data_IF_849203670918
#
_entry.id   IF_849203670918
#
_cell.length_a   1.000
_cell.length_b   1.000
_cell.length_c   1.000
_cell.angle_alpha   90.00
_cell.angle_beta   90.00
_cell.angle_gamma   90.00
#
_symmetry.space_group_name_H-M   'P 1'
#
loop_
_entity.id
_entity.type
_entity.pdbx_description
1 polymer ?
#
# COMPACT_ATOMS: atom_id res chain seq x y z
N UNK A 1 6.85 -7.70 20.35
CA UNK A 1 7.54 -7.54 19.26
C UNK A 1 7.81 -6.45 18.34
N UNK A 2 7.90 -5.57 18.15
CA UNK A 2 7.34 -4.53 17.41
C UNK A 2 7.71 -5.43 15.34
N UNK A 3 7.01 -6.18 15.07
CA UNK A 3 7.34 -6.51 13.88
C UNK A 3 7.57 -5.51 13.17
N UNK A 4 8.92 -5.71 11.93
CA UNK A 4 9.13 -4.04 11.64
C UNK A 4 8.22 -4.24 10.29
N UNK A 5 7.30 -3.71 10.72
CA UNK A 5 6.14 -3.41 9.45
C UNK A 5 6.55 -3.00 8.36
N UNK A 6 7.03 -3.63 7.09
CA UNK A 6 7.40 -3.08 5.83
C UNK A 6 6.60 -3.39 4.70
N UNK A 7 6.21 -2.55 4.33
CA UNK A 7 4.89 -2.50 3.33
C UNK A 7 5.45 -3.27 2.20
N UNK A 8 4.77 -4.30 1.99
CA UNK A 8 5.14 -4.98 0.40
C UNK A 8 3.74 -4.65 -0.40
N UNK A 9 2.72 -3.86 -0.17
CA UNK A 9 1.98 -3.89 -1.53
C UNK A 9 1.67 -1.99 -1.80
N UNK A 10 2.70 -0.74 -1.16
CA UNK A 10 2.52 0.16 -1.51
C UNK A 10 4.66 0.40 -1.62
N UNK A 11 4.85 1.43 -2.40
CA UNK A 11 5.85 1.76 -2.61
C UNK A 11 6.39 2.97 -1.65
N UNK A 12 7.30 3.54 -1.40
CA UNK A 12 7.62 4.60 -0.87
C UNK A 12 7.44 5.72 -2.00
N UNK A 13 7.41 7.03 -1.69
CA UNK A 13 7.47 8.16 -2.82
C UNK A 13 8.39 8.98 -2.36
N UNK A 14 7.95 9.23 -0.77
CA UNK A 14 8.94 10.43 -0.43
C UNK A 14 10.39 10.09 0.54
N UNK A 15 10.99 10.22 0.46
CA UNK A 15 12.49 9.73 1.01
C UNK A 15 12.98 10.80 2.72
N UNK A 16 11.96 12.05 2.27
CA UNK A 16 12.04 13.37 3.51
C UNK A 16 11.35 12.82 4.66
N UNK A 17 12.29 13.11 5.95
CA UNK A 17 11.86 12.07 7.25
C UNK A 17 10.82 12.26 7.91
N UNK A 18 9.88 13.21 7.59
CA UNK A 18 8.53 14.25 8.14
C UNK A 18 7.69 13.73 7.36
N UNK A 19 7.52 13.49 6.15
CA UNK A 19 6.35 12.84 5.11
C UNK A 19 6.49 11.53 4.39
N UNK A 20 6.25 10.93 4.98
CA UNK A 20 6.59 9.21 4.02
C UNK A 20 5.29 8.94 3.37
N UNK A 21 5.34 9.85 2.08
CA UNK A 21 4.06 9.39 1.21
C UNK A 21 4.45 8.22 0.70
N UNK A 22 2.95 6.93 0.96
CA UNK A 22 2.94 5.60 -0.01
C UNK A 22 2.26 5.96 -1.25
N UNK A 23 2.15 4.99 -2.38
CA UNK A 23 1.86 4.91 -3.20
C UNK A 23 1.26 3.32 -3.34
N UNK A 24 0.05 3.34 -3.57
CA UNK A 24 0.15 1.75 -3.67
C UNK A 24 0.66 0.86 -5.00
N UNK A 25 1.51 -0.07 -5.19
CA UNK A 25 1.93 -0.68 -6.48
C UNK A 25 0.68 -1.19 -7.24
N UNK A 26 0.58 -1.15 -8.36
CA UNK A 26 0.08 -1.72 -9.35
C UNK A 26 -0.37 -2.97 -9.41
N UNK A 27 -1.22 -3.80 -9.19
CA UNK A 27 -1.74 -5.22 -9.38
C UNK A 27 -1.10 -5.70 -10.70
N UNK A 28 -0.05 -6.84 -10.56
CA UNK A 28 0.37 -7.67 -11.63
C UNK A 28 -0.05 -8.54 -12.35
N UNK A 29 0.02 -7.57 -13.79
CA UNK A 29 -0.83 -8.60 -15.02
C UNK A 29 -0.80 -10.31 -14.85
N UNK A 30 0.02 -10.65 -14.03
CA UNK A 30 0.08 -12.38 -13.37
C UNK A 30 -1.17 -12.99 -12.46
N UNK A 31 -1.07 -11.62 -11.72
CA UNK A 31 -2.53 -11.71 -10.39
C UNK A 31 -3.62 -12.83 -11.64
N UNK A 32 -3.77 -14.00 -11.23
CA UNK A 32 -5.25 -14.38 -11.38
C UNK A 32 -6.18 -13.88 -11.06
N UNK A 33 -7.32 -13.31 -11.82
CA UNK A 33 -8.45 -12.97 -11.41
C UNK A 33 -9.27 -12.78 -10.34
N UNK A 34 -9.36 -14.08 -9.72
CA UNK A 34 -9.67 -14.73 -8.03
C UNK A 34 -9.03 -13.61 -7.39
N UNK A 35 -7.08 -13.77 -7.44
CA UNK A 35 -6.39 -13.16 -6.21
C UNK A 35 -6.55 -11.56 -6.63
N UNK A 36 -7.12 -10.65 -7.54
CA UNK A 36 -6.97 -9.66 -7.67
C UNK A 36 -8.14 -9.01 -6.50
N UNK A 37 -9.03 -9.86 -5.68
CA UNK A 37 -10.05 -9.14 -4.51
C UNK A 37 -9.30 -9.42 -3.57
N UNK A 38 -8.25 -10.64 -3.22
CA UNK A 38 -7.47 -10.42 -1.98
C UNK A 38 -6.22 -9.72 -1.89
N UNK A 39 -5.60 -9.26 -3.23
CA UNK A 39 -4.21 -8.17 -3.24
C UNK A 39 -5.50 -6.98 -3.02
N UNK A 40 -6.17 -6.22 -3.42
CA UNK A 40 -7.10 -4.79 -2.69
C UNK A 40 -7.15 -5.56 -1.67
N UNK A 41 -7.67 -6.07 -1.05
CA UNK A 41 -8.44 -6.36 0.43
C UNK A 41 -6.09 -5.87 1.27
N UNK A 42 -5.57 -6.82 0.82
CA UNK A 42 -4.00 -6.58 1.44
C UNK A 42 -3.60 -4.70 1.32
N UNK A 43 -3.65 -4.84 0.06
CA UNK A 43 -3.70 -3.35 0.11
C UNK A 43 -4.47 -2.41 0.91
N UNK A 44 -5.74 -2.64 1.48
CA UNK A 44 -6.37 -1.57 2.04
C UNK A 44 -5.86 -1.97 3.63
N UNK A 45 -5.46 -3.35 4.10
CA UNK A 45 -4.91 -3.61 5.36
C UNK A 45 -3.95 -2.85 5.64
N UNK A 46 -2.70 -2.64 4.52
CA UNK A 46 -1.52 -2.21 4.51
C UNK A 46 -1.62 -0.84 4.52
N UNK A 47 -2.53 0.05 4.02
CA UNK A 47 -2.69 1.45 4.31
C UNK A 47 -3.62 1.79 5.24
N UNK A 48 -4.59 0.68 5.91
CA UNK A 48 -4.75 1.30 6.88
C UNK A 48 -3.71 1.02 8.35
N UNK A 49 -2.92 0.03 8.15
CA UNK A 49 -1.49 0.28 9.36
C UNK A 49 -0.85 1.57 9.13
N UNK A 50 -0.72 1.64 7.67
CA UNK A 50 -0.06 3.16 7.72
C UNK A 50 -0.28 4.22 8.14
N UNK A 51 -1.50 4.32 7.55
CA UNK A 51 -2.52 5.44 7.96
C UNK A 51 -1.92 6.16 9.92
N UNK A 52 -2.68 4.96 10.64
CA UNK A 52 -2.15 4.36 11.74
C UNK A 52 -0.72 4.76 12.49
N UNK A 53 0.27 4.75 11.62
CA UNK A 53 1.31 5.05 11.45
C UNK A 53 2.02 6.70 11.76
N UNK A 54 0.73 7.19 10.87
CA UNK A 54 0.94 9.00 10.76
C UNK A 54 1.56 9.11 9.26
N UNK A 55 1.70 7.86 8.39
CA UNK A 55 2.28 8.28 7.21
C UNK A 55 1.06 8.59 6.65
N UNK A 56 1.30 9.41 5.08
CA UNK A 56 0.67 9.64 4.26
C UNK A 56 0.02 8.25 2.97
N UNK A 57 -0.75 8.00 2.69
CA UNK A 57 -1.12 6.91 1.40
C UNK A 57 -1.98 7.90 0.26
N UNK A 58 -1.31 7.40 -1.11
CA UNK A 58 -1.99 8.70 -1.68
C UNK A 58 -3.09 6.98 -2.20
N UNK A 59 -4.47 7.71 -2.59
CA UNK A 59 -5.48 6.63 -3.15
C UNK A 59 -5.19 6.62 -4.08
N UNK A 60 -5.74 5.29 -5.06
CA UNK A 60 -5.31 4.89 -5.76
C UNK A 60 -5.95 5.63 -7.10
N UNK A 61 -5.21 5.84 -8.14
CA UNK A 61 -6.01 6.34 -9.24
C UNK A 61 -7.11 5.11 -9.61
N UNK A 62 -7.48 5.50 -9.55
CA UNK A 62 -9.19 4.36 -10.40
C UNK A 62 -9.41 4.58 -11.50
N UNK A 63 -8.51 3.85 -12.16
CA UNK A 63 -8.68 3.61 -13.62
C UNK A 63 -9.53 3.30 -13.66
N UNK A 64 -10.92 3.86 -14.12
CA UNK A 64 -12.45 3.37 -14.53
C UNK A 64 -11.98 2.44 -15.81
#
# INVERSE_FOLDING_TARGET
MPLDFTPQFHRKLSTQEKNKVWAPLPHPWTVIVIKRQYYRAWQEEESRRLREMGEDVLAFPMSH
#
